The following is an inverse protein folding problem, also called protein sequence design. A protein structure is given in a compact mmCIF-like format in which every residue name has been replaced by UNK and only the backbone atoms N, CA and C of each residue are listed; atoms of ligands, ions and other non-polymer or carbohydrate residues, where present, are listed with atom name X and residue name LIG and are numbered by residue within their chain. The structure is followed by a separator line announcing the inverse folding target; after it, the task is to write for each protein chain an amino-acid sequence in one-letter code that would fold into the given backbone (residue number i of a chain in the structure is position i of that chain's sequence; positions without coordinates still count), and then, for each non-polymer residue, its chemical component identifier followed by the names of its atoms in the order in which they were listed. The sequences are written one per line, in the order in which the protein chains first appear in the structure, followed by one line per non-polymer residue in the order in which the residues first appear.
data_IF_563830421665
#
_entry.id   IF_563830421665
#
_cell.length_a   1.000
_cell.length_b   1.000
_cell.length_c   1.000
_cell.angle_alpha   90.00
_cell.angle_beta   90.00
_cell.angle_gamma   90.00
#
_symmetry.space_group_name_H-M   'P 1'
#
loop_
_entity.id
_entity.type
_entity.pdbx_description
1 polymer ?
#
# COMPACT_ATOMS: atom_id res chain seq x y z
N UNK A 1 -5.11 -40.90 17.98
CA UNK A 1 -5.52 -40.74 16.66
C UNK A 1 -6.29 -39.30 16.55
N UNK A 2 -5.22 -38.38 16.29
CA UNK A 2 -6.02 -37.31 16.47
C UNK A 2 -6.30 -36.65 14.84
N UNK A 3 -8.22 -36.22 14.16
CA UNK A 3 -8.57 -36.19 13.03
C UNK A 3 -7.37 -34.89 12.59
N UNK A 4 -6.69 -34.93 11.22
CA UNK A 4 -6.64 -33.61 11.36
C UNK A 4 -7.34 -32.58 10.28
N UNK A 5 -7.95 -31.45 10.80
CA UNK A 5 -8.83 -30.69 10.38
C UNK A 5 -8.05 -30.11 9.17
N UNK A 6 -9.02 -30.48 8.23
CA UNK A 6 -8.79 -30.09 6.46
C UNK A 6 -8.79 -28.85 6.66
N UNK A 7 -7.80 -28.38 6.60
CA UNK A 7 -7.79 -26.37 6.30
C UNK A 7 -8.28 -26.48 4.87
N UNK A 8 -9.44 -25.34 4.69
CA UNK A 8 -9.66 -25.63 3.40
C UNK A 8 -8.49 -24.86 2.81
N UNK A 9 -8.13 -24.99 1.63
CA UNK A 9 -7.17 -24.56 1.01
C UNK A 9 -7.86 -23.10 0.15
N UNK A 10 -6.99 -22.25 0.62
CA UNK A 10 -7.12 -21.04 -0.07
C UNK A 10 -7.31 -21.01 -1.35
N UNK A 11 -7.84 -20.05 -2.26
CA UNK A 11 -8.31 -20.17 -4.11
C UNK A 11 -7.07 -19.59 -4.30
N UNK A 12 -5.88 -20.33 -5.42
CA UNK A 12 -4.69 -20.57 -5.88
C UNK A 12 -5.00 -19.50 -6.55
N UNK A 13 -5.63 -18.41 -6.70
CA UNK A 13 -5.25 -17.06 -7.68
C UNK A 13 -4.84 -15.84 -7.57
N UNK A 14 -4.52 -15.94 -5.77
CA UNK A 14 -3.82 -15.02 -5.12
C UNK A 14 -3.67 -15.80 -4.39
N UNK A 15 -2.50 -16.18 -4.04
CA UNK A 15 -1.21 -16.65 -2.91
C UNK A 15 -0.49 -15.25 -2.93
N UNK A 16 -0.81 -14.07 -2.08
CA UNK A 16 0.03 -13.14 -2.71
C UNK A 16 1.36 -13.05 -1.05
N UNK A 17 2.02 -13.65 -0.92
CA UNK A 17 3.43 -13.40 -0.67
C UNK A 17 3.44 -12.10 -0.80
N UNK A 18 3.03 -10.94 -0.38
CA UNK A 18 3.60 -9.68 -0.53
C UNK A 18 4.36 -9.23 0.11
N UNK A 19 5.97 -9.35 -0.39
CA UNK A 19 7.25 -8.67 -0.36
C UNK A 19 6.95 -6.94 0.07
N UNK A 20 5.92 -6.18 -0.44
CA UNK A 20 5.82 -5.10 0.13
C UNK A 20 4.21 -4.78 0.33
N UNK A 21 4.19 -3.08 0.54
CA UNK A 21 2.99 -2.74 0.34
C UNK A 21 2.54 -1.96 -0.31
N UNK A 22 1.72 -2.33 -1.95
CA UNK A 22 2.02 -1.46 -2.68
C UNK A 22 0.58 -0.86 -2.96
N UNK A 23 0.80 0.05 -3.44
CA UNK A 23 -0.10 1.85 -3.34
C UNK A 23 0.13 2.22 -4.97
N UNK A 24 -1.02 2.48 -5.57
CA UNK A 24 -1.78 3.46 -6.42
C UNK A 24 -2.24 4.85 -5.72
N UNK A 25 -1.72 5.62 -6.48
CA UNK A 25 -2.33 7.01 -6.50
C UNK A 25 -2.69 7.50 -7.57
N UNK A 26 -3.80 7.96 -7.61
CA UNK A 26 -4.58 8.82 -8.44
C UNK A 26 -4.48 10.05 -8.73
N UNK A 27 -4.01 11.28 -9.21
CA UNK A 27 -3.83 12.05 -8.97
C UNK A 27 -4.69 13.35 -9.82
N UNK A 28 -5.55 14.14 -9.13
CA UNK A 28 -6.35 15.25 -9.50
C UNK A 28 -5.78 16.66 -8.74
N UNK A 29 -6.26 17.35 -9.40
CA UNK A 29 -6.08 18.79 -8.99
C UNK A 29 -6.91 19.33 -7.42
N UNK A 30 -7.88 18.52 -7.04
CA UNK A 30 -8.58 18.50 -5.68
C UNK A 30 -8.38 17.61 -4.61
N UNK A 31 -7.79 16.30 -5.15
CA UNK A 31 -7.99 15.29 -3.57
C UNK A 31 -7.21 14.30 -4.63
N UNK A 32 -6.37 13.42 -3.80
CA UNK A 32 -5.65 12.04 -4.50
C UNK A 32 -5.92 11.20 -3.47
N UNK A 33 -6.34 9.75 -4.53
CA UNK A 33 -6.90 8.77 -4.22
C UNK A 33 -5.47 7.49 -3.90
N UNK A 34 -5.74 6.77 -2.94
CA UNK A 34 -4.65 6.13 -2.62
C UNK A 34 -5.13 4.77 -2.30
N UNK A 35 -5.17 3.78 -3.10
CA UNK A 35 -5.52 2.42 -3.25
C UNK A 35 -4.46 1.49 -2.56
N UNK A 36 -4.46 0.84 -1.81
CA UNK A 36 -3.45 -0.07 -1.17
C UNK A 36 -3.49 -1.42 -1.03
N UNK A 37 -2.88 -1.82 -1.15
CA UNK A 37 -2.79 -3.56 -0.86
C UNK A 37 -1.39 -3.41 0.08
N UNK A 38 -1.71 -4.23 1.46
CA UNK A 38 -0.96 -4.82 2.35
C UNK A 38 -0.86 -6.27 2.76
N UNK A 39 0.36 -6.78 3.36
CA UNK A 39 0.08 -8.01 3.85
C UNK A 39 -0.25 -8.22 5.19
N UNK A 40 -0.70 -9.01 5.56
CA UNK A 40 -1.37 -10.27 6.77
C UNK A 40 -2.95 -9.29 6.95
N UNK A 41 -4.09 -8.87 5.66
CA UNK A 41 -4.88 -8.39 5.89
C UNK A 41 -5.84 -9.31 4.98
N UNK A 42 -5.53 -10.85 4.64
CA UNK A 42 -6.17 -11.11 3.54
C UNK A 42 -5.90 -10.35 2.02
N UNK A 43 -5.01 -10.07 2.25
CA UNK A 43 -4.69 -9.24 0.82
C UNK A 43 -6.10 -8.39 0.17
N UNK A 44 -6.96 -8.03 1.16
CA UNK A 44 -8.14 -7.26 0.78
C UNK A 44 -7.75 -5.24 0.12
N UNK A 45 -7.86 -5.09 -0.74
CA UNK A 45 -7.56 -3.49 -1.14
C UNK A 45 -8.48 -2.58 -0.27
N UNK A 46 -7.51 -1.66 0.32
CA UNK A 46 -8.15 -0.22 0.87
C UNK A 46 -7.76 1.34 0.07
N UNK A 47 -9.14 1.90 0.28
CA UNK A 47 -8.84 3.22 -0.50
C UNK A 47 -9.07 4.40 0.41
N UNK A 48 -8.10 5.16 0.32
CA UNK A 48 -8.61 6.72 1.00
C UNK A 48 -8.31 7.69 0.57
N UNK A 49 -8.75 8.96 0.31
CA UNK A 49 -8.26 10.11 -0.18
C UNK A 49 -8.03 11.30 0.97
N UNK A 50 -6.74 11.62 0.28
CA UNK A 50 -6.47 12.64 1.04
C UNK A 50 -6.59 14.08 0.22
N UNK A 51 -6.34 15.53 0.15
CA UNK A 51 -6.71 16.76 -0.19
C UNK A 51 -5.41 16.63 -1.24
N UNK A 52 -5.79 17.17 -2.35
CA UNK A 52 -4.54 17.48 -3.62
C UNK A 52 -3.47 18.23 -2.93
N UNK A 53 -2.15 17.91 -2.84
CA UNK A 53 -0.96 18.97 -2.33
C UNK A 53 -0.57 18.36 -0.73
N UNK A 54 -1.24 17.71 -0.17
CA UNK A 54 -1.01 17.43 1.34
C UNK A 54 -0.32 15.95 1.31
N UNK A 55 1.12 16.66 1.05
CA UNK A 55 2.73 15.16 1.26
C UNK A 55 2.81 14.75 2.36
N UNK A 56 2.20 15.23 3.68
CA UNK A 56 2.41 15.30 4.68
C UNK A 56 1.18 14.13 5.12
N UNK A 57 0.06 13.94 4.76
CA UNK A 57 -1.62 13.32 5.03
C UNK A 57 -0.97 11.78 4.47
N UNK A 58 -0.62 11.86 2.83
CA UNK A 58 0.11 11.51 1.94
C UNK A 58 0.96 10.08 2.84
N UNK A 59 1.78 10.78 3.83
CA UNK A 59 3.19 10.36 4.08
C UNK A 59 2.62 9.50 5.47
N UNK A 60 1.68 10.29 6.12
CA UNK A 60 0.67 9.93 7.70
C UNK A 60 0.35 8.53 7.53
N UNK A 61 -0.63 8.37 6.17
CA UNK A 61 -1.19 7.27 5.73
C UNK A 61 0.04 5.95 5.12
N UNK A 62 0.74 6.31 4.68
CA UNK A 62 2.16 5.38 4.70
C UNK A 62 2.41 4.55 5.91
N UNK A 63 2.56 5.81 6.99
CA UNK A 63 3.20 5.10 8.51
C UNK A 63 2.12 4.12 8.46
N UNK A 64 0.75 4.78 8.57
CA UNK A 64 0.03 4.07 9.07
C UNK A 64 -0.34 2.67 8.40
N UNK A 65 -0.52 2.03 7.33
CA UNK A 65 -0.45 1.17 6.82
C UNK A 65 1.10 0.23 6.49
N UNK A 66 2.10 0.79 7.04
CA UNK A 66 3.41 0.17 7.53
C UNK A 66 3.14 -0.41 8.76
N UNK A 67 2.77 0.27 9.99
CA UNK A 67 2.41 0.06 11.53
C UNK A 67 1.10 -0.87 11.96
N UNK A 68 0.09 -0.96 11.07
CA UNK A 68 -0.91 -1.75 10.44
C UNK A 68 -0.60 -3.54 9.91
N UNK A 69 0.50 -3.57 8.93
CA UNK A 69 0.65 -4.43 8.03
C UNK A 69 1.88 -4.68 9.15
N UNK A 70 3.25 -4.44 9.80
CA UNK A 70 3.80 -4.93 10.97
C UNK A 70 3.01 -5.62 12.52
N UNK A 71 2.13 -4.82 13.00
CA UNK A 71 0.77 -5.21 13.94
C UNK A 71 0.29 -6.41 13.84
N UNK A 72 0.36 -7.17 12.01
CA UNK A 72 -0.61 -8.32 11.82
C UNK A 72 0.69 -9.84 11.37
N UNK A 73 1.65 -9.12 10.83
CA UNK A 73 2.46 -10.16 10.51
C UNK A 73 3.92 -10.12 11.41
N UNK A 74 3.93 -9.17 12.39
CA UNK A 74 5.34 -9.16 13.12
C UNK A 74 6.43 -8.60 11.81
N UNK A 75 6.14 -8.41 10.58
CA UNK A 75 6.87 -8.04 10.13
C UNK A 75 7.03 -6.91 9.29
N UNK A 76 8.16 -5.78 8.93
CA UNK A 76 8.33 -4.35 8.23
C UNK A 76 8.01 -5.16 7.13
N UNK A 77 7.40 -3.96 6.21
CA UNK A 77 7.42 -3.95 4.76
C UNK A 77 7.67 -2.80 3.87
N UNK A 78 8.35 -2.52 2.72
CA UNK A 78 8.48 -1.35 2.01
C UNK A 78 7.25 -1.04 1.42
N UNK A 79 6.94 0.59 1.05
CA UNK A 79 6.11 0.47 0.11
C UNK A 79 6.75 0.94 -0.96
N UNK A 80 5.95 0.89 -1.99
CA UNK A 80 6.05 0.88 -3.95
C UNK A 80 4.64 1.33 -4.18
N UNK A 81 4.76 2.47 -4.67
CA UNK A 81 3.86 3.57 -5.25
C UNK A 81 3.65 3.35 -6.75
N UNK A 82 2.98 3.69 -6.65
CA UNK A 82 2.33 3.32 -8.51
C UNK A 82 1.52 4.51 -9.01
N UNK A 83 1.79 5.42 -10.07
CA UNK A 83 0.84 6.58 -10.03
C UNK A 83 1.11 7.16 -11.66
N UNK A 84 -0.21 7.91 -12.15
CA UNK A 84 0.00 7.82 -13.58
C UNK A 84 1.26 9.60 -13.77
N UNK A 85 1.98 9.27 -15.05
CA UNK A 85 2.82 10.45 -15.63
C UNK A 85 1.61 11.54 -16.09
N UNK A 86 2.30 12.55 -15.03
CA UNK A 86 1.55 13.99 -15.15
C UNK A 86 2.57 14.94 -14.68
N UNK A 87 2.15 16.43 -14.44
CA UNK A 87 2.78 17.44 -13.70
C UNK A 87 2.72 17.18 -12.32
N UNK A 88 1.75 16.64 -11.51
CA UNK A 88 1.50 16.34 -10.26
C UNK A 88 2.24 15.03 -9.84
N UNK A 89 2.43 14.18 -10.67
CA UNK A 89 3.14 12.48 -10.61
C UNK A 89 4.34 13.10 -10.78
N UNK A 90 5.42 14.13 -11.56
CA UNK A 90 6.70 14.16 -11.59
C UNK A 90 7.34 14.90 -10.39
N UNK A 91 6.42 15.91 -9.64
CA UNK A 91 6.54 16.47 -7.95
C UNK A 91 6.76 15.47 -6.87
N UNK A 92 5.78 14.65 -6.84
CA UNK A 92 5.35 13.38 -6.47
C UNK A 92 6.30 12.31 -6.12
N UNK A 93 6.58 12.33 -7.03
CA UNK A 93 7.67 11.25 -7.39
C UNK A 93 8.45 11.94 -6.82
N UNK A 94 9.15 12.62 -6.57
CA UNK A 94 10.77 13.03 -6.57
C UNK A 94 10.33 13.56 -4.88
N UNK A 95 9.47 14.39 -4.67
CA UNK A 95 8.85 13.73 -2.99
C UNK A 95 9.25 12.69 -2.16
N UNK A 96 8.61 11.49 -3.14
CA UNK A 96 8.29 9.92 -2.63
C UNK A 96 9.88 9.84 -2.17
N UNK A 97 11.00 9.94 -3.80
CA UNK A 97 12.10 9.39 -3.54
C UNK A 97 12.97 10.10 -2.79
N UNK A 98 12.96 11.06 -2.09
CA UNK A 98 13.83 11.62 -0.61
C UNK A 98 13.20 11.37 0.35
N UNK A 99 11.85 11.00 0.40
CA UNK A 99 11.79 10.15 1.64
C UNK A 99 11.53 8.49 1.59
N UNK A 100 12.97 8.27 0.31
CA UNK A 100 13.31 6.77 0.30
C UNK A 100 12.06 5.89 -0.16
N UNK A 101 11.40 5.99 -0.42
CA UNK A 101 10.09 5.54 -0.96
C UNK A 101 9.94 5.39 -2.52
N UNK A 102 10.05 4.00 -2.87
CA UNK A 102 10.55 3.50 -4.08
C UNK A 102 8.69 3.86 -4.82
N UNK A 103 9.00 4.69 -6.46
CA UNK A 103 7.63 5.57 -6.87
C UNK A 103 8.33 4.47 -8.07
N UNK A 104 7.24 4.52 -8.90
CA UNK A 104 6.87 4.20 -10.81
C UNK A 104 6.16 4.79 -11.15
#
# INVERSE_FOLDING_TARGET
MPVAAHRPKAPTAIRTDLGAIFVSLELSRSKWLITSLSPGGGEKMSKHAVVAGDGTGLLARFAELKRKAQARTGQCFPIIVIQEAGLDGFWIHRMLEAEGIESH
#
